data_IF_651825315453
#
_entry.id   IF_651825315453
#
_cell.length_a   1.000
_cell.length_b   1.000
_cell.length_c   1.000
_cell.angle_alpha   90.00
_cell.angle_beta   90.00
_cell.angle_gamma   90.00
#
_symmetry.space_group_name_H-M   'P 1'
#
loop_
_entity.id
_entity.type
_entity.pdbx_description
1 polymer ?
#
# COMPACT_ATOMS: atom_id res chain seq x y z
N UNK A 1 -3.30 -0.08 1.93
CA UNK A 1 -2.48 -0.26 1.64
C UNK A 1 -1.91 1.96 2.24
N UNK A 2 -2.68 2.23 0.83
CA UNK A 2 -2.06 3.68 1.10
C UNK A 2 -2.27 4.74 2.25
N UNK A 3 -3.10 4.79 2.96
CA UNK A 3 -3.57 4.93 4.43
C UNK A 3 -2.76 4.80 5.45
N UNK A 4 -2.79 3.43 5.25
CA UNK A 4 -1.26 1.98 6.13
C UNK A 4 0.22 2.91 5.92
N UNK A 5 0.42 2.94 4.58
CA UNK A 5 1.38 3.86 4.39
C UNK A 5 1.59 5.26 5.02
N UNK A 6 0.68 6.35 5.11
CA UNK A 6 0.85 7.02 5.48
C UNK A 6 0.54 7.22 6.88
N UNK A 7 -0.28 6.81 7.51
CA UNK A 7 -0.53 6.58 9.29
C UNK A 7 0.76 6.49 9.33
N UNK A 8 2.09 5.02 9.13
CA UNK A 8 3.26 4.97 9.51
C UNK A 8 4.01 6.30 9.14
N UNK A 9 4.21 6.98 8.12
CA UNK A 9 4.80 8.45 7.88
C UNK A 9 4.34 9.15 9.03
N UNK A 10 2.95 9.46 9.39
CA UNK A 10 2.38 10.36 10.25
C UNK A 10 2.73 9.80 11.35
N UNK A 11 3.40 8.65 11.49
CA UNK A 11 3.64 7.90 13.28
C UNK A 11 2.42 7.78 14.31
N UNK A 12 1.21 7.66 13.45
CA UNK A 12 -0.01 7.26 14.28
C UNK A 12 -0.41 6.12 14.13
N UNK A 13 0.22 4.81 13.58
CA UNK A 13 0.78 3.59 14.02
C UNK A 13 1.94 3.10 13.65
N UNK A 14 2.61 2.32 14.43
CA UNK A 14 3.64 1.61 14.16
C UNK A 14 3.66 0.46 13.23
N UNK A 15 5.02 0.14 12.86
CA UNK A 15 4.91 -0.92 11.63
C UNK A 15 4.42 -2.27 11.96
N UNK A 16 5.13 -2.68 13.41
CA UNK A 16 4.03 -4.18 13.98
C UNK A 16 2.94 -3.38 13.73
N UNK A 17 2.07 -2.26 13.69
CA UNK A 17 0.64 -2.69 14.10
C UNK A 17 0.03 -2.70 12.44
N UNK A 18 1.10 -2.38 11.54
CA UNK A 18 0.67 -2.07 9.92
C UNK A 18 0.17 -3.63 9.82
N UNK A 19 1.06 -4.53 9.63
CA UNK A 19 0.62 -5.96 10.38
C UNK A 19 -0.96 -6.27 10.33
N UNK A 20 -1.83 -5.56 11.36
CA UNK A 20 -2.56 -5.83 11.43
C UNK A 20 -3.65 -5.46 10.52
N UNK A 21 -2.83 -4.12 9.67
CA UNK A 21 -4.34 -4.34 8.33
C UNK A 21 -3.76 -5.21 7.15
N UNK A 22 -2.42 -4.84 6.49
CA UNK A 22 -2.23 -5.26 5.17
C UNK A 22 -0.97 -5.95 4.79
N UNK A 23 0.40 -5.03 5.91
CA UNK A 23 1.48 -5.72 5.37
C UNK A 23 1.46 -6.96 6.36
N UNK A 24 1.26 -7.45 5.57
CA UNK A 24 1.32 -9.46 6.52
C UNK A 24 2.01 -10.63 5.32
N UNK A 25 2.39 -11.36 5.54
CA UNK A 25 3.16 -12.16 4.21
C UNK A 25 2.06 -12.95 3.93
N UNK A 26 0.89 -13.36 4.54
CA UNK A 26 -0.03 -14.33 4.35
C UNK A 26 -1.00 -13.83 3.06
N UNK A 27 -1.12 -12.29 4.16
CA UNK A 27 -1.70 -11.44 2.64
C UNK A 27 -1.22 -11.37 1.37
N UNK A 28 0.32 -11.47 0.90
CA UNK A 28 0.61 -11.38 -0.36
C UNK A 28 0.75 -12.49 -0.91
N UNK A 29 0.71 -13.90 -0.04
CA UNK A 29 0.55 -15.01 -0.56
C UNK A 29 -0.83 -15.48 -0.98
N UNK A 30 -1.85 -14.91 -0.30
CA UNK A 30 -2.98 -14.93 -0.17
C UNK A 30 -3.72 -14.61 -1.70
N UNK A 31 -3.24 -13.30 -1.84
CA UNK A 31 -3.22 -12.50 -3.25
C UNK A 31 -2.85 -12.86 -4.69
N UNK A 32 -1.49 -13.65 -3.97
CA UNK A 32 -0.83 -14.00 -4.98
C UNK A 32 -1.58 -15.31 -5.84
N UNK A 33 -2.10 -16.53 -4.92
CA UNK A 33 -2.92 -17.82 -4.56
C UNK A 33 -4.07 -16.97 -5.72
N UNK A 34 -4.75 -15.93 -5.70
CA UNK A 34 -5.73 -15.23 -6.23
C UNK A 34 -5.27 -14.79 -7.94
N UNK A 35 -4.09 -15.15 -8.67
CA UNK A 35 -3.72 -14.13 -9.68
C UNK A 35 -3.87 -12.72 -9.72
N UNK A 36 -3.78 -12.17 -8.45
CA UNK A 36 -3.66 -10.30 -8.58
C UNK A 36 -2.43 -10.13 -9.54
N UNK A 37 -2.58 -8.90 -9.46
CA UNK A 37 -1.19 -8.09 -10.10
C UNK A 37 0.13 -8.25 -9.39
N UNK A 38 1.33 -8.69 -9.81
CA UNK A 38 2.38 -8.67 -9.72
C UNK A 38 2.89 -7.22 -8.96
N UNK A 39 2.40 -6.32 -9.57
CA UNK A 39 2.93 -4.63 -9.04
C UNK A 39 2.30 -4.61 -7.42
N UNK A 40 0.94 -5.51 -7.19
CA UNK A 40 -0.03 -5.04 -5.76
C UNK A 40 0.70 -6.06 -4.70
N UNK A 41 1.30 -7.18 -5.32
CA UNK A 41 2.23 -8.18 -4.39
C UNK A 41 3.52 -7.37 -4.15
N UNK A 42 4.29 -7.22 -4.99
CA UNK A 42 5.61 -6.98 -4.55
C UNK A 42 5.46 -5.69 -3.62
N UNK A 43 4.61 -4.40 -4.01
CA UNK A 43 4.35 -3.64 -2.90
C UNK A 43 3.48 -4.00 -1.41
N UNK A 44 3.28 -4.89 -1.49
CA UNK A 44 2.89 -5.77 0.09
C UNK A 44 3.89 -5.98 0.73
N UNK A 45 4.86 -6.86 -0.08
CA UNK A 45 5.62 -7.71 0.46
C UNK A 45 6.78 -6.74 0.90
N UNK A 46 7.44 -5.44 0.09
CA UNK A 46 7.64 -4.54 0.60
C UNK A 46 7.69 -3.96 2.07
N UNK A 47 5.95 -3.49 2.12
CA UNK A 47 5.70 -2.61 2.88
C UNK A 47 6.16 -3.73 4.45
N UNK A 48 5.90 -5.35 4.04
CA UNK A 48 6.57 -6.34 5.20
C UNK A 48 8.26 -6.29 5.43
N UNK A 49 8.61 -5.86 4.80
CA UNK A 49 10.23 -5.33 5.09
C UNK A 49 10.83 -4.12 5.66
N UNK A 50 9.84 -3.13 5.84
CA UNK A 50 9.81 -2.15 6.75
C UNK A 50 10.54 -2.31 8.18
N UNK A 51 9.68 -3.22 8.56
CA UNK A 51 10.74 -3.24 9.65
C UNK A 51 11.83 -3.95 10.28
N UNK A 52 12.58 -4.37 8.94
CA UNK A 52 14.17 -5.00 9.18
C UNK A 52 14.78 -3.89 8.56
N UNK A 53 13.86 -2.60 7.49
CA UNK A 53 14.70 -1.29 7.39
C UNK A 53 15.08 -0.62 8.87
N UNK A 54 13.86 -0.52 9.53
CA UNK A 54 13.96 0.19 10.32
C UNK A 54 14.35 -0.32 11.67
N UNK A 55 15.33 -1.23 11.60
CA UNK A 55 16.11 -2.22 12.98
C UNK A 55 17.41 -2.21 12.39
N UNK A 56 17.77 -2.43 11.39
CA UNK A 56 18.92 -2.60 10.59
C UNK A 56 19.78 -1.08 9.97
N UNK A 57 18.89 -0.31 9.05
CA UNK A 57 19.25 1.25 8.67
C UNK A 57 18.14 2.18 8.78
N UNK A 58 17.85 2.65 10.03
CA UNK A 58 16.86 3.33 10.08
C UNK A 58 16.70 4.99 9.56
N UNK A 59 17.91 5.34 9.28
CA UNK A 59 17.97 6.28 8.74
C UNK A 59 17.35 6.03 6.97
N UNK A 60 17.60 4.91 6.48
CA UNK A 60 16.33 4.45 4.97
C UNK A 60 15.15 5.01 5.23
N UNK A 61 14.67 4.55 6.14
CA UNK A 61 13.30 4.58 6.62
C UNK A 61 12.34 5.06 5.64
N UNK A 62 12.46 6.59 6.36
CA UNK A 62 11.61 7.58 5.44
C UNK A 62 11.40 7.53 4.03
N UNK A 63 12.77 7.50 3.28
CA UNK A 63 13.30 7.12 1.84
C UNK A 63 12.06 5.83 1.54
N UNK A 64 12.21 4.81 2.22
CA UNK A 64 11.57 3.63 1.72
C UNK A 64 9.97 3.99 1.81
N UNK A 65 9.62 4.58 3.05
CA UNK A 65 8.02 4.78 3.02
C UNK A 65 7.46 5.80 1.62
N UNK A 66 7.96 6.79 1.44
CA UNK A 66 8.03 7.35 0.62
C UNK A 66 8.32 7.04 -0.47
N UNK A 67 9.15 5.94 -0.79
CA UNK A 67 9.23 5.26 -2.42
C UNK A 67 7.88 4.31 -2.48
N UNK A 68 7.53 3.65 -1.26
CA UNK A 68 6.31 2.68 -1.07
C UNK A 68 4.55 4.32 -1.67
N UNK A 69 4.43 5.05 -0.55
CA UNK A 69 3.87 5.74 -0.97
C UNK A 69 3.27 5.79 -2.82
N UNK A 70 4.80 6.11 -3.46
CA UNK A 70 4.75 6.69 -4.45
C UNK A 70 4.28 5.30 -5.50
N UNK A 71 4.96 4.48 -5.42
CA UNK A 71 4.60 3.21 -5.94
C UNK A 71 3.01 2.49 -5.66
N UNK A 72 2.36 2.72 -4.82
CA UNK A 72 0.95 2.73 -4.45
C UNK A 72 0.01 3.65 -5.14
N UNK A 73 0.48 4.70 -5.29
CA UNK A 73 -0.18 6.01 -6.55
C UNK A 73 0.17 5.57 -7.36
N UNK A 74 1.33 4.93 -8.10
CA UNK A 74 1.03 4.52 -9.64
C UNK A 74 0.91 2.90 -9.64
N UNK A 75 0.68 2.75 -9.02
CA UNK A 75 -0.18 1.17 -8.97
C UNK A 75 -1.87 1.71 -8.90
N UNK A 76 -2.36 2.63 -8.31
CA UNK A 76 -3.59 3.05 -8.27
C UNK A 76 -4.35 3.94 -9.41
N UNK A 77 -2.91 5.05 -10.05
CA UNK A 77 -3.56 5.21 -11.29
C UNK A 77 -3.12 4.79 -12.58
N UNK A 78 -2.39 3.50 -12.31
CA UNK A 78 -2.68 2.52 -13.87
C UNK A 78 -3.38 1.39 -13.64
N UNK A 79 -4.26 1.38 -12.38
CA UNK A 79 -5.17 0.11 -12.22
C UNK A 79 -6.15 0.73 -12.90
N UNK A 80 -6.73 -0.26 -14.27
CA UNK A 80 -8.15 0.00 -15.18
C UNK A 80 -9.62 0.49 -14.47
N UNK A 81 -9.58 -0.38 -13.04
CA UNK A 81 -10.67 -0.91 -12.74
C UNK A 81 -11.07 -0.06 -11.52
N UNK A 82 -10.02 0.97 -11.04
CA UNK A 82 -10.52 2.55 -10.18
C UNK A 82 -11.37 3.59 -11.22
N UNK A 83 -11.17 3.31 -12.04
CA UNK A 83 -11.78 4.21 -13.03
C UNK A 83 -13.13 3.74 -13.72
N UNK A 84 -13.04 2.24 -13.77
CA UNK A 84 -14.00 1.83 -14.72
C UNK A 84 -15.37 1.26 -14.03
N UNK A 85 -15.98 1.63 -12.93
CA UNK A 85 -17.16 1.68 -12.35
C UNK A 85 -17.56 3.28 -11.53
N UNK A 86 -17.29 3.94 -12.05
CA UNK A 86 -18.46 5.07 -11.81
C UNK A 86 -19.05 5.99 -12.81
N UNK A 87 -19.65 5.00 -13.20
CA UNK A 87 -20.87 5.97 -13.80
C UNK A 87 -22.24 6.56 -12.82
N UNK A 88 -21.51 7.63 -12.40
CA UNK A 88 -22.22 8.49 -11.20
C UNK A 88 -22.90 9.57 -12.44
N UNK A 89 -24.08 9.12 -12.78
CA UNK A 89 -25.07 10.06 -13.36
C UNK A 89 -24.69 11.80 -11.92
N UNK A 90 -24.19 12.72 -12.21
CA UNK A 90 -24.04 13.74 -11.57
C UNK A 90 -25.53 14.76 -12.34
N UNK A 91 -26.57 14.50 -11.22
CA UNK A 91 -28.16 15.03 -11.15
C UNK A 91 -27.62 16.15 -10.89
N UNK A 92 -27.24 17.75 -11.72
CA UNK A 92 -26.92 18.71 -11.00
C UNK A 92 -28.65 19.09 -11.03
N UNK A 93 -29.05 19.13 -9.72
CA UNK A 93 -30.35 19.51 -8.99
C UNK A 93 -30.25 21.35 -8.91
N UNK A 94 -30.76 22.21 -9.52
CA UNK A 94 -30.88 23.67 -9.80
C UNK A 94 -31.46 24.22 -8.91
#
# INVERSE_FOLDING_TARGET
>A
MLGVLYSIEKKAISIDEAEGFIFKPSTSKTLNAASHSKNLIDIIDSGCELEDISSIIPENLSGNIDKLINQTLDFIRGAPDFGGAVDKEIILVK
#
